data_IF_670408983636
#
_entry.id   IF_670408983636
#
_cell.length_a   1.000
_cell.length_b   1.000
_cell.length_c   1.000
_cell.angle_alpha   90.00
_cell.angle_beta   90.00
_cell.angle_gamma   90.00
#
_symmetry.space_group_name_H-M   'P 1'
#
loop_
_entity.id
_entity.type
_entity.pdbx_description
1 polymer ?
#
# COMPACT_ATOMS: atom_id res chain seq x y z
N UNK A 1 49.36 -28.86 -9.48
CA UNK A 1 48.88 -28.29 -10.65
C UNK A 1 46.91 -27.96 -10.47
N UNK A 2 46.87 -26.74 -10.20
CA UNK A 2 46.99 -25.57 -9.71
C UNK A 2 46.21 -24.72 -9.41
N UNK A 3 45.90 -24.46 -8.22
CA UNK A 3 44.89 -23.32 -7.20
C UNK A 3 44.25 -22.59 -8.37
N UNK A 4 43.33 -22.60 -8.40
CA UNK A 4 42.22 -21.48 -9.46
C UNK A 4 41.16 -20.39 -8.40
N UNK A 5 41.69 -20.00 -7.30
CA UNK A 5 41.31 -18.92 -6.75
C UNK A 5 40.16 -17.47 -7.11
N UNK A 6 40.07 -17.72 -8.63
CA UNK A 6 39.57 -16.40 -8.93
C UNK A 6 37.97 -16.84 -9.44
N UNK A 7 36.89 -17.50 -8.56
CA UNK A 7 36.09 -17.12 -8.73
C UNK A 7 34.90 -15.52 -7.55
N UNK A 8 35.66 -14.96 -7.59
CA UNK A 8 35.40 -14.51 -6.45
C UNK A 8 34.43 -13.43 -7.30
N UNK A 9 32.90 -13.63 -7.61
CA UNK A 9 31.90 -12.63 -8.00
C UNK A 9 32.36 -11.33 -7.24
N UNK A 10 32.66 -10.16 -8.06
CA UNK A 10 32.71 -9.06 -7.76
C UNK A 10 31.32 -8.67 -7.53
N UNK A 11 30.48 -8.49 -6.60
CA UNK A 11 29.38 -8.08 -6.02
C UNK A 11 30.05 -6.06 -6.51
N UNK A 12 28.97 -5.68 -7.31
CA UNK A 12 29.89 -3.81 -7.19
C UNK A 12 29.13 -3.25 -6.32
N UNK A 13 30.00 -3.01 -5.45
CA UNK A 13 29.75 -1.72 -4.18
C UNK A 13 28.92 -1.13 -4.19
N UNK A 14 27.78 -1.05 -4.19
CA UNK A 14 26.43 -0.29 -3.92
C UNK A 14 27.00 1.62 -3.49
N UNK A 15 27.09 1.74 -4.27
CA UNK A 15 27.51 3.62 -4.37
C UNK A 15 26.12 4.47 -3.80
N UNK A 16 25.78 4.30 -2.38
CA UNK A 16 24.64 5.18 -2.18
C UNK A 16 24.67 6.74 -2.58
N UNK A 17 25.71 7.02 -2.30
CA UNK A 17 25.90 8.83 -2.77
C UNK A 17 25.52 8.92 -4.33
N UNK A 18 26.41 7.98 -5.37
CA UNK A 18 25.54 7.87 -6.66
C UNK A 18 24.00 7.34 -7.06
N UNK A 19 23.32 6.50 -6.37
CA UNK A 19 22.36 6.40 -6.37
C UNK A 19 21.32 6.92 -5.91
N UNK A 20 21.58 8.16 -5.04
CA UNK A 20 20.65 8.78 -4.95
C UNK A 20 20.50 9.89 -5.45
N UNK A 21 21.53 10.24 -6.70
CA UNK A 21 21.25 10.82 -7.18
C UNK A 21 20.66 10.49 -8.73
N UNK A 22 20.16 9.51 -8.69
CA UNK A 22 19.28 8.49 -9.45
C UNK A 22 17.77 8.53 -9.18
N UNK A 23 17.32 8.42 -7.74
CA UNK A 23 16.04 8.86 -7.19
C UNK A 23 15.20 9.77 -8.05
N UNK A 24 13.61 9.50 -8.59
CA UNK A 24 13.02 10.16 -9.59
C UNK A 24 11.88 11.19 -8.18
N UNK A 25 11.75 12.58 -8.85
CA UNK A 25 10.62 13.05 -8.17
C UNK A 25 8.81 12.45 -8.37
N UNK A 26 9.05 11.36 -7.93
CA UNK A 26 7.48 10.74 -8.30
C UNK A 26 7.01 10.07 -6.90
N UNK A 27 5.92 9.90 -6.27
CA UNK A 27 5.69 9.26 -5.29
C UNK A 27 5.76 7.55 -5.55
N UNK A 28 5.80 7.10 -4.48
CA UNK A 28 6.58 5.41 -4.68
C UNK A 28 6.67 5.26 -3.02
N UNK A 29 7.25 3.91 -3.26
CA UNK A 29 8.03 3.15 -1.77
C UNK A 29 9.17 2.77 -2.01
N UNK A 30 10.07 3.10 -1.17
CA UNK A 30 11.10 2.30 -0.89
C UNK A 30 11.85 1.42 -0.08
N UNK A 31 12.70 0.44 -0.29
CA UNK A 31 13.24 -0.74 0.63
C UNK A 31 14.58 -0.61 1.05
N UNK A 32 14.67 -0.42 2.16
CA UNK A 32 16.36 -0.35 2.54
C UNK A 32 16.48 -2.12 3.00
N UNK A 33 17.93 -2.50 2.10
CA UNK A 33 18.31 -3.84 2.62
C UNK A 33 19.31 -3.82 3.43
N UNK A 34 19.45 -4.60 4.33
CA UNK A 34 20.50 -4.58 5.59
C UNK A 34 22.16 -5.51 4.57
N UNK A 35 22.72 -5.99 5.79
CA UNK A 35 23.67 -6.77 5.29
C UNK A 35 24.20 -7.86 4.89
N UNK A 36 22.71 -8.92 5.14
CA UNK A 36 22.07 -10.60 4.39
C UNK A 36 21.44 -10.30 3.24
N UNK A 37 21.45 -8.71 2.81
CA UNK A 37 20.32 -8.68 1.62
C UNK A 37 18.79 -8.70 2.32
N UNK A 38 18.69 -8.46 3.59
CA UNK A 38 17.43 -8.79 3.84
C UNK A 38 16.76 -7.17 4.02
N UNK A 39 15.60 -7.61 3.45
CA UNK A 39 14.63 -6.12 3.93
C UNK A 39 14.40 -5.58 5.32
N UNK A 40 15.06 -4.42 5.97
CA UNK A 40 14.99 -4.13 7.36
C UNK A 40 13.99 -2.76 7.13
N UNK A 41 13.72 -2.28 6.46
CA UNK A 41 13.19 -1.13 6.51
C UNK A 41 11.85 -0.98 4.98
N UNK A 42 10.91 -0.74 5.13
CA UNK A 42 10.14 -0.38 3.87
C UNK A 42 9.30 1.20 4.34
N UNK A 43 9.52 1.85 3.13
CA UNK A 43 8.74 3.00 3.44
C UNK A 43 8.04 4.06 2.32
N UNK A 44 7.01 4.67 2.30
CA UNK A 44 6.52 5.38 1.31
C UNK A 44 7.11 6.77 1.15
N UNK A 45 7.11 7.08 0.04
CA UNK A 45 6.95 9.00 -0.30
C UNK A 45 5.84 9.55 -1.50
N UNK A 46 5.70 10.64 -1.11
CA UNK A 46 5.19 11.62 -2.25
C UNK A 46 6.47 11.94 -3.31
N UNK A 47 7.54 11.96 -2.72
CA UNK A 47 8.17 12.17 -3.47
C UNK A 47 9.79 11.43 -3.10
N UNK A 48 10.15 10.27 -3.63
CA UNK A 48 11.62 9.35 -3.59
C UNK A 48 12.74 10.54 -3.48
N UNK A 49 12.95 10.96 -3.84
CA UNK A 49 14.45 11.72 -4.28
C UNK A 49 14.80 12.38 -2.87
N UNK A 50 13.40 13.23 -2.15
CA UNK A 50 13.44 13.92 -1.30
C UNK A 50 13.67 12.74 0.86
N UNK A 51 12.96 12.22 0.15
CA UNK A 51 12.31 11.01 1.34
C UNK A 51 13.87 9.98 1.75
N UNK A 52 14.28 9.96 0.57
CA UNK A 52 15.93 8.82 1.06
C UNK A 52 16.52 9.79 1.03
N UNK A 53 16.86 10.63 0.71
CA UNK A 53 17.97 11.57 0.64
C UNK A 53 17.91 11.48 2.50
N UNK A 54 16.86 12.45 3.13
CA UNK A 54 16.83 12.87 4.20
C UNK A 54 17.68 11.86 5.31
N UNK A 55 17.64 10.22 4.57
CA UNK A 55 18.62 9.67 5.74
C UNK A 55 19.99 9.77 5.74
N UNK A 56 20.68 9.90 4.31
CA UNK A 56 21.54 10.40 4.93
C UNK A 56 22.30 11.55 5.01
N UNK A 57 21.49 12.59 5.00
CA UNK A 57 22.05 13.65 5.04
C UNK A 57 22.19 14.21 6.63
N UNK A 58 23.22 14.53 6.88
CA UNK A 58 24.07 14.64 8.48
C UNK A 58 23.49 16.04 9.35
N UNK A 59 22.55 17.08 8.51
CA UNK A 59 22.22 17.98 9.18
C UNK A 59 20.75 17.30 9.60
N UNK A 60 20.30 16.52 9.26
CA UNK A 60 19.03 15.80 10.03
C UNK A 60 18.86 15.74 11.56
N UNK A 61 18.38 16.12 12.41
CA UNK A 61 18.24 15.35 13.39
C UNK A 61 17.25 13.77 13.52
N UNK A 62 18.17 13.03 13.28
CA UNK A 62 17.72 11.80 13.80
C UNK A 62 17.57 11.15 14.96
N UNK A 63 16.12 10.39 14.95
CA UNK A 63 16.22 9.40 16.42
C UNK A 63 17.23 8.42 16.42
N UNK A 64 17.69 7.82 17.43
CA UNK A 64 18.63 7.19 17.01
C UNK A 64 18.11 5.31 17.07
N UNK A 65 16.77 5.24 16.67
CA UNK A 65 16.43 4.26 16.08
C UNK A 65 16.52 4.25 14.22
N UNK A 66 16.00 5.77 14.57
CA UNK A 66 16.53 5.51 12.30
C UNK A 66 18.16 5.79 12.38
N UNK A 67 19.11 6.37 13.26
CA UNK A 67 20.44 6.39 12.99
C UNK A 67 21.03 4.96 13.11
N UNK A 68 20.29 4.16 14.14
CA UNK A 68 20.75 2.83 13.97
C UNK A 68 20.24 1.61 12.90
N UNK A 69 19.25 2.15 12.34
CA UNK A 69 18.72 1.52 10.72
C UNK A 69 19.56 2.16 9.92
N UNK A 70 19.75 3.09 9.45
CA UNK A 70 20.49 3.74 8.65
C UNK A 70 22.13 3.04 8.67
N UNK A 71 23.27 2.82 9.73
CA UNK A 71 24.29 2.68 10.10
C UNK A 71 24.34 1.17 9.12
N UNK A 72 23.11 0.57 9.14
CA UNK A 72 22.90 -0.98 8.79
C UNK A 72 22.62 -1.46 7.15
N UNK A 73 22.14 0.03 6.43
CA UNK A 73 21.92 0.05 4.92
C UNK A 73 23.04 -0.41 4.50
N UNK A 74 23.24 -1.28 3.54
CA UNK A 74 24.25 -1.84 2.47
C UNK A 74 23.89 -1.02 0.94
N UNK A 75 22.25 -1.47 0.75
CA UNK A 75 21.98 -0.61 -0.27
C UNK A 75 20.45 -0.32 -0.21
N UNK A 76 19.63 0.35 -1.34
CA UNK A 76 17.98 0.66 -1.10
C UNK A 76 17.28 0.21 -2.70
N UNK A 77 16.53 0.06 -2.53
CA UNK A 77 15.55 -0.32 -3.98
C UNK A 77 14.55 1.11 -4.27
N UNK A 78 13.46 1.07 -4.54
CA UNK A 78 12.57 1.80 -4.88
C UNK A 78 11.17 1.06 -5.77
N UNK A 79 10.35 1.34 -5.78
CA UNK A 79 9.11 1.35 -6.89
C UNK A 79 8.37 2.67 -7.20
N UNK A 80 8.46 3.17 -8.33
CA UNK A 80 7.86 3.77 -8.68
C UNK A 80 5.96 3.77 -8.91
N UNK A 81 5.22 4.84 -8.12
CA UNK A 81 3.59 4.56 -8.97
C UNK A 81 2.93 5.81 -9.24
N UNK A 82 1.80 5.71 -9.42
CA UNK A 82 1.31 6.80 -10.01
C UNK A 82 0.13 7.57 -9.08
N UNK A 83 0.35 6.90 -8.00
CA UNK A 83 -0.65 7.50 -6.91
C UNK A 83 0.20 7.36 -4.96
N UNK A 84 -0.15 8.61 -4.87
CA UNK A 84 0.07 8.42 -3.26
C UNK A 84 -0.55 7.16 -2.69
N UNK A 85 -2.34 6.77 -2.92
CA UNK A 85 -2.56 6.10 -2.94
C UNK A 85 -2.54 4.68 -2.44
N UNK A 86 -1.90 4.21 -4.66
CA UNK A 86 -0.97 2.95 -4.03
C UNK A 86 0.42 3.02 -3.62
N UNK A 87 1.20 3.99 -3.56
CA UNK A 87 2.19 3.75 -2.63
C UNK A 87 2.08 3.27 -1.39
N UNK A 88 1.08 4.05 -0.82
CA UNK A 88 0.38 3.26 0.49
C UNK A 88 -0.14 1.70 0.62
N UNK A 89 -0.61 1.36 -0.35
CA UNK A 89 -1.24 0.32 0.32
C UNK A 89 0.28 -0.70 -0.49
N UNK A 90 1.25 -0.67 -1.89
CA UNK A 90 2.06 -1.19 -1.89
C UNK A 90 3.03 -1.25 -0.53
N UNK A 91 3.21 0.26 0.15
CA UNK A 91 4.45 -0.05 1.47
C UNK A 91 3.53 -1.34 2.30
N UNK A 92 1.79 -0.75 2.98
CA UNK A 92 1.01 -1.71 3.98
C UNK A 92 1.83 -3.38 3.27
N UNK A 93 1.28 -3.48 1.90
CA UNK A 93 1.46 -5.15 1.69
C UNK A 93 3.04 -5.46 1.93
N UNK A 94 3.93 -4.59 1.39
CA UNK A 94 5.39 -5.39 1.39
C UNK A 94 5.97 -5.38 3.03
N UNK A 95 5.33 -4.41 4.24
CA UNK A 95 5.42 -4.45 5.77
C UNK A 95 5.01 -5.65 5.51
N UNK A 96 3.67 -6.42 5.52
CA UNK A 96 3.00 -7.36 5.74
C UNK A 96 3.66 -8.38 5.35
N UNK A 97 3.86 -8.89 4.43
CA UNK A 97 5.02 -10.14 3.41
C UNK A 97 6.48 -10.25 3.90
N UNK A 98 6.82 -8.97 4.71
CA UNK A 98 8.57 -9.27 4.84
C UNK A 98 8.75 -8.56 6.55
N UNK A 99 8.01 -8.19 7.05
CA UNK A 99 8.09 -7.88 8.26
C UNK A 99 9.35 -7.13 8.69
N UNK A 100 9.92 -6.22 8.83
CA UNK A 100 10.73 -5.82 8.22
C UNK A 100 10.80 -5.03 9.69
N UNK A 101 12.03 -5.36 10.44
CA UNK A 101 13.07 -5.13 12.06
C UNK A 101 12.18 -4.00 12.40
N UNK A 102 12.73 -2.91 11.03
CA UNK A 102 12.60 -1.75 12.16
C UNK A 102 11.17 -0.66 11.76
N UNK A 103 10.59 -1.69 10.99
CA UNK A 103 8.65 -1.01 11.05
C UNK A 103 8.48 -1.61 12.07
N UNK A 104 7.78 -0.46 12.53
CA UNK A 104 6.60 -0.38 13.76
C UNK A 104 5.33 -1.49 12.95
N UNK A 105 4.84 -2.78 12.82
CA UNK A 105 3.74 -3.08 12.49
C UNK A 105 2.52 -2.55 13.56
N UNK A 106 1.64 -1.67 13.03
CA UNK A 106 0.71 -1.35 13.56
C UNK A 106 -0.49 -2.19 13.33
N UNK A 107 -0.50 -2.86 14.62
CA UNK A 107 -1.63 -4.24 14.72
C UNK A 107 -3.19 -3.09 14.38
N UNK A 108 -3.25 -2.50 14.36
CA UNK A 108 -4.54 -1.72 13.90
C UNK A 108 -4.93 -2.01 12.24
N UNK A 109 -5.92 -2.52 12.79
CA UNK A 109 -6.48 -3.71 11.44
C UNK A 109 -7.36 -2.98 10.40
N UNK A 110 -7.13 -1.36 10.62
CA UNK A 110 -8.05 -0.12 9.66
C UNK A 110 -7.53 -0.48 8.29
N UNK A 111 -7.54 -1.76 7.68
CA UNK A 111 -7.56 -1.91 6.41
C UNK A 111 -8.15 -0.91 5.51
N UNK A 112 -7.89 -0.46 4.28
CA UNK A 112 -8.63 0.66 3.87
C UNK A 112 -9.74 -0.09 3.67
N UNK A 113 -11.01 1.15 3.25
CA UNK A 113 -12.01 1.14 2.58
C UNK A 113 -12.09 0.63 1.42
N UNK A 114 -13.28 -0.30 0.55
CA UNK A 114 -13.22 -0.70 -0.49
C UNK A 114 -14.92 -0.53 -0.55
N UNK A 115 -15.22 -0.18 -1.98
CA UNK A 115 -16.58 0.03 -2.36
C UNK A 115 -16.94 -1.68 -2.67
N UNK A 116 -17.59 -2.76 -2.10
CA UNK A 116 -18.42 -3.96 -2.83
C UNK A 116 -19.57 -3.43 -3.43
N UNK A 117 -19.40 -3.75 -4.58
CA UNK A 117 -20.68 -3.87 -5.35
C UNK A 117 -21.12 -5.44 -5.74
N UNK A 118 -22.21 -5.86 -4.77
CA UNK A 118 -22.92 -7.36 -5.18
C UNK A 118 -23.49 -7.80 -5.75
N UNK A 119 -22.43 -8.24 -6.97
CA UNK A 119 -23.45 -8.86 -8.35
C UNK A 119 -24.02 -10.04 -8.72
N UNK A 120 -23.54 -10.33 -7.20
CA UNK A 120 -23.87 -11.60 -7.18
C UNK A 120 -25.71 -11.96 -6.85
N UNK A 121 -26.28 -10.95 -6.36
CA UNK A 121 -27.23 -10.83 -5.90
C UNK A 121 -28.49 -10.00 -6.92
N UNK A 122 -29.31 -10.61 -7.05
CA UNK A 122 -30.63 -10.59 -7.94
C UNK A 122 -30.67 -8.95 -8.28
N UNK A 123 -30.76 -8.29 -6.98
CA UNK A 123 -30.70 -6.81 -6.78
C UNK A 123 -29.01 -6.15 -6.62
N UNK A 124 -28.26 -5.91 -6.82
CA UNK A 124 -27.15 -5.45 -6.65
C UNK A 124 -27.04 -4.29 -5.16
N UNK A 125 -26.20 -4.04 -4.39
CA UNK A 125 -26.21 -3.25 -3.43
C UNK A 125 -24.73 -2.50 -3.35
N UNK A 126 -24.47 -1.22 -2.76
CA UNK A 126 -22.92 -0.79 -3.05
C UNK A 126 -22.62 -0.48 -1.41
N UNK A 127 -21.53 -1.17 -0.76
CA UNK A 127 -21.07 -1.69 0.61
C UNK A 127 -19.81 -0.77 0.64
N UNK A 128 -19.85 -0.12 2.01
CA UNK A 128 -18.39 0.18 2.19
C UNK A 128 -17.66 -1.00 2.97
N UNK A 129 -16.68 -1.93 2.69
CA UNK A 129 -15.81 -2.91 3.27
C UNK A 129 -14.54 -3.03 3.41
N UNK A 130 -13.73 -3.17 4.49
CA UNK A 130 -12.61 -3.24 4.57
C UNK A 130 -12.13 -4.84 3.74
N UNK A 131 -12.65 -5.80 4.19
CA UNK A 131 -12.61 -6.92 3.65
C UNK A 131 -12.74 -7.63 2.14
N UNK A 132 -12.10 -8.60 1.25
CA UNK A 132 -12.71 -8.76 0.44
C UNK A 132 -12.94 -9.84 0.26
N UNK A 133 -14.13 -10.56 1.16
CA UNK A 133 -14.84 -11.92 1.62
C UNK A 133 -15.05 -12.48 0.45
N UNK A 134 -15.89 -11.95 -0.91
CA UNK A 134 -16.81 -12.63 -1.42
C UNK A 134 -16.49 -12.54 -2.95
N UNK A 135 -15.47 -13.40 -3.69
CA UNK A 135 -14.92 -13.67 -4.90
C UNK A 135 -15.91 -13.55 -5.68
N UNK A 136 -17.27 -13.74 -5.49
CA UNK A 136 -18.25 -12.88 -7.22
C UNK A 136 -18.68 -11.79 -7.38
N UNK A 137 -18.25 -10.86 -5.68
CA UNK A 137 -18.28 -9.54 -5.65
C UNK A 137 -17.50 -8.67 -6.57
N UNK A 138 -18.00 -7.59 -6.63
CA UNK A 138 -16.84 -6.55 -7.56
C UNK A 138 -16.84 -5.59 -6.37
N UNK A 139 -14.93 -5.66 -6.53
CA UNK A 139 -14.59 -4.28 -5.50
C UNK A 139 -13.82 -3.31 -5.97
N UNK A 140 -14.28 -2.29 -5.70
CA UNK A 140 -13.42 -0.68 -5.95
C UNK A 140 -12.85 -0.04 -4.92
N UNK A 141 -11.61 0.72 -5.31
CA UNK A 141 -10.58 0.66 -4.25
C UNK A 141 -9.33 0.38 -4.30
N UNK A 142 -8.55 0.16 -3.12
CA UNK A 142 -8.94 0.76 -1.77
C UNK A 142 -8.87 2.75 -1.85
N UNK A 143 -9.89 3.45 -0.79
CA UNK A 143 -9.71 4.57 -0.50
C UNK A 143 -9.24 5.18 0.63
N UNK A 144 -8.63 6.43 0.54
CA UNK A 144 -7.80 7.06 1.36
C UNK A 144 -8.69 7.36 2.86
N UNK A 145 -10.11 7.44 2.47
CA UNK A 145 -11.06 7.96 4.11
C UNK A 145 -12.23 7.07 3.73
N UNK A 146 -13.34 6.86 5.01
CA UNK A 146 -14.61 6.02 4.72
C UNK A 146 -15.25 7.27 4.19
N UNK A 147 -15.11 8.51 4.73
CA UNK A 147 -16.23 9.53 4.62
C UNK A 147 -16.32 9.75 3.03
N UNK A 148 -15.07 10.18 1.83
CA UNK A 148 -15.02 10.26 1.07
C UNK A 148 -15.70 8.93 -0.06
N UNK A 149 -15.52 7.96 0.63
CA UNK A 149 -16.63 6.77 0.10
C UNK A 149 -17.59 6.60 0.35
N UNK A 150 -18.40 7.25 1.49
CA UNK A 150 -19.46 7.44 1.80
C UNK A 150 -20.34 8.30 1.03
N UNK A 151 -19.69 9.67 0.61
CA UNK A 151 -20.34 10.85 -0.26
C UNK A 151 -20.70 10.31 -1.68
N UNK A 152 -19.49 9.59 -2.11
CA UNK A 152 -19.55 8.53 -3.42
C UNK A 152 -20.79 7.40 -3.99
N UNK A 153 -21.11 6.60 -2.83
CA UNK A 153 -22.01 6.19 -2.61
C UNK A 153 -23.00 6.65 -2.86
N UNK A 154 -23.29 7.53 -2.06
CA UNK A 154 -24.64 8.64 -1.15
C UNK A 154 -25.02 8.92 -3.06
N UNK A 155 -23.93 9.60 -3.46
CA UNK A 155 -24.26 10.28 -5.01
C UNK A 155 -24.56 9.47 -6.15
N UNK A 156 -24.02 7.89 -5.93
CA UNK A 156 -24.14 6.79 -7.28
C UNK A 156 -25.67 6.45 -7.00
N UNK A 157 -26.12 6.27 -5.44
CA UNK A 157 -27.52 6.00 -4.77
C UNK A 157 -28.47 6.73 -5.31
N UNK A 158 -28.09 8.11 -5.14
CA UNK A 158 -29.31 9.50 -6.02
C UNK A 158 -28.98 9.13 -7.64
N UNK A 159 -28.11 9.24 -8.14
CA UNK A 159 -28.06 9.41 -9.41
C UNK A 159 -28.59 7.79 -10.23
N UNK A 160 -28.23 6.65 -9.98
CA UNK A 160 -28.36 5.58 -10.51
C UNK A 160 -29.74 4.45 -10.01
N UNK A 161 -30.47 5.35 -8.95
CA UNK A 161 -31.39 4.47 -7.80
C UNK A 161 -31.32 3.02 -7.36
N UNK A 162 -29.83 2.83 -6.99
CA UNK A 162 -29.29 1.74 -6.33
C UNK A 162 -30.17 1.98 -4.77
N UNK A 163 -30.69 0.41 -4.86
CA UNK A 163 -30.96 0.40 -3.46
C UNK A 163 -30.13 0.16 -2.37
N UNK A 164 -30.27 1.40 -0.85
CA UNK A 164 -30.00 1.49 0.41
C UNK A 164 -30.55 0.23 1.13
N UNK A 165 -31.45 -0.27 0.62
CA UNK A 165 -31.76 -1.46 2.16
C UNK A 165 -31.38 -2.69 1.64
N UNK A 166 -30.67 -3.21 3.74
CA UNK A 166 -30.56 -4.48 3.58
C UNK A 166 -31.30 -6.09 3.11
N UNK A 167 -32.57 -5.44 2.77
CA UNK A 167 -33.20 -6.42 3.05
C UNK A 167 -33.19 -7.47 2.09
N UNK A 168 -33.63 -8.97 2.01
CA UNK A 168 -33.85 -9.92 0.97
C UNK A 168 -34.95 -10.00 0.38
N UNK A 169 -35.16 -9.87 -0.91
CA UNK A 169 -36.64 -10.28 -1.72
C UNK A 169 -36.43 -10.12 -3.36
N UNK A 170 -37.38 -10.68 -3.66
CA UNK A 170 -37.49 -11.72 -5.21
C UNK A 170 -38.60 -10.92 -5.63
N UNK A 171 -39.04 -11.37 -6.82
CA UNK A 171 -40.10 -11.47 -7.59
C UNK A 171 -41.38 -12.23 -6.64
N UNK A 172 -40.86 -13.25 -6.09
CA UNK A 172 -42.08 -13.86 -5.29
C UNK A 172 -42.05 -13.27 -4.10
N UNK A 173 -41.50 -12.86 -3.22
CA UNK A 173 -41.53 -12.26 -2.07
C UNK A 173 -41.02 -10.27 -2.07
N UNK A 174 -41.83 -9.90 -2.97
CA UNK A 174 -41.85 -8.55 -3.10
C UNK A 174 -41.73 -7.55 -1.64
N UNK A 175 -41.00 -6.36 -1.38
CA UNK A 175 -41.02 -5.55 -0.32
C UNK A 175 -42.40 -4.79 -0.73
N UNK A 176 -43.06 -4.37 0.40
CA UNK A 176 -44.24 -3.75 0.29
C UNK A 176 -44.28 -2.24 0.63
N UNK A 177 -42.65 -1.90 0.54
CA UNK A 177 -42.09 -0.06 -0.30
C UNK A 177 -40.55 -0.75 -1.21
N UNK A 178 -40.71 -0.22 -1.90
CA UNK A 178 -39.74 0.26 -3.07
C UNK A 178 -38.52 0.96 -2.04
N UNK A 179 -37.31 -0.41 -1.96
CA UNK A 179 -35.78 0.25 -1.47
C UNK A 179 -35.44 1.26 -2.44
N UNK A 180 -35.97 2.22 -2.68
CA UNK A 180 -35.09 3.04 -3.59
C UNK A 180 -35.46 4.58 -2.90
N UNK A 181 -33.95 5.48 -2.46
CA UNK A 181 -34.23 6.80 -2.24
C UNK A 181 -34.77 7.96 -3.44
#
# INVERSE_FOLDING_TARGET
>A
MVDNPDYQKKEAEFNIPEELKKLPRLPGVYLMHGPMDEIIYVGKAKNLRNRVKQYFQKSYKKSIKIQQMVSQIQRFEYIVVDSELEALVLESNLIKENKPRYNTVLKDDKSYPYIRFSVEEDYPRLFITRSKRNKRSKYYGPYTTVEQVREGIELLRKTLHIRNCNKIFSEEKPLARPCLY
#
